data_IF_918946537635
#
_entry.id   IF_918946537635
#
_cell.length_a   1.000
_cell.length_b   1.000
_cell.length_c   1.000
_cell.angle_alpha   90.00
_cell.angle_beta   90.00
_cell.angle_gamma   90.00
#
_symmetry.space_group_name_H-M   'P 1'
#
loop_
_entity.id
_entity.type
_entity.pdbx_description
1 polymer ?
#
# COMPACT_ATOMS: atom_id res chain seq x y z
N UNK A 1 2.24 -20.89 12.61
CA UNK A 1 1.79 -19.66 11.97
C UNK A 1 0.42 -19.89 13.03
N UNK A 2 -0.31 -18.79 13.29
CA UNK A 2 -1.47 -19.07 13.34
C UNK A 2 -2.40 -18.16 12.44
N UNK A 3 -4.00 -19.11 12.07
CA UNK A 3 -4.48 -18.47 10.72
C UNK A 3 -5.82 -18.34 11.61
N UNK A 4 -6.76 -17.36 11.32
CA UNK A 4 -8.26 -16.98 11.68
C UNK A 4 -8.86 -18.29 10.87
N UNK A 5 -9.60 -19.00 11.47
CA UNK A 5 -10.34 -20.01 10.61
C UNK A 5 -11.73 -19.86 10.66
N UNK A 6 -12.16 -19.13 11.22
CA UNK A 6 -13.55 -18.86 11.94
C UNK A 6 -14.09 -17.62 12.97
N UNK A 7 -15.17 -17.20 13.16
CA UNK A 7 -15.44 -16.23 14.56
C UNK A 7 -16.46 -17.86 14.91
N UNK A 8 -16.35 -17.65 16.46
CA UNK A 8 -17.00 -17.80 17.70
C UNK A 8 -18.30 -17.75 17.11
N UNK A 9 -19.82 -18.57 17.47
CA UNK A 9 -20.92 -18.54 16.69
C UNK A 9 -21.65 -16.85 17.44
N UNK A 10 -21.22 -16.82 19.05
CA UNK A 10 -21.70 -15.40 19.41
C UNK A 10 -20.91 -14.56 19.20
N UNK A 11 -19.80 -14.36 18.39
CA UNK A 11 -19.45 -13.12 17.84
C UNK A 11 -18.20 -12.77 18.92
N UNK A 12 -17.98 -13.21 19.74
CA UNK A 12 -16.70 -13.00 21.09
C UNK A 12 -15.45 -13.09 21.12
N UNK A 13 -15.64 -14.45 20.07
CA UNK A 13 -14.34 -14.77 19.72
C UNK A 13 -13.38 -15.27 18.69
N UNK A 14 -12.62 -15.55 18.60
CA UNK A 14 -11.92 -15.87 17.13
C UNK A 14 -11.55 -17.21 17.09
N UNK A 15 -11.91 -18.37 16.12
CA UNK A 15 -11.30 -19.76 16.56
C UNK A 15 -9.97 -19.35 15.41
N UNK A 16 -8.73 -19.49 16.20
CA UNK A 16 -7.55 -19.39 15.48
C UNK A 16 -7.25 -20.77 15.23
N UNK A 17 -6.78 -21.52 14.19
CA UNK A 17 -5.87 -22.65 13.81
C UNK A 17 -4.46 -22.23 13.42
N UNK A 18 -3.57 -23.22 14.87
CA UNK A 18 -2.16 -23.29 14.61
C UNK A 18 -2.08 -23.90 13.43
N UNK A 19 -1.10 -23.93 12.57
CA UNK A 19 0.16 -24.94 12.18
C UNK A 19 1.36 -24.84 12.70
N UNK A 20 1.34 -25.55 13.28
CA UNK A 20 2.78 -25.65 13.89
C UNK A 20 3.26 -26.79 13.04
N UNK A 21 3.74 -26.91 11.71
CA UNK A 21 4.38 -28.24 11.10
C UNK A 21 5.98 -27.65 11.10
N UNK A 22 6.99 -27.82 11.98
CA UNK A 22 8.52 -27.70 11.78
C UNK A 22 9.07 -28.49 10.41
N UNK A 23 8.88 -30.25 10.53
CA UNK A 23 9.78 -30.95 9.41
C UNK A 23 8.93 -29.96 8.35
N UNK A 24 7.46 -30.26 7.91
CA UNK A 24 6.86 -29.50 6.71
C UNK A 24 7.46 -28.41 6.24
N UNK A 25 7.56 -27.43 7.28
CA UNK A 25 8.31 -26.03 6.43
C UNK A 25 10.11 -26.54 6.55
N UNK A 26 10.54 -27.68 7.42
CA UNK A 26 12.02 -27.27 6.64
C UNK A 26 11.93 -28.48 5.51
N UNK A 27 11.07 -29.01 5.04
CA UNK A 27 10.91 -29.86 4.04
C UNK A 27 10.80 -28.73 2.57
N UNK A 28 9.67 -27.90 2.85
CA UNK A 28 9.34 -27.16 1.92
C UNK A 28 10.47 -25.84 1.54
N UNK A 29 11.21 -25.55 2.52
CA UNK A 29 12.26 -24.93 2.12
C UNK A 29 13.44 -25.61 1.53
N UNK A 30 13.97 -27.01 1.94
CA UNK A 30 14.61 -27.84 1.25
C UNK A 30 14.18 -27.75 -0.19
N UNK A 31 12.87 -27.97 -0.62
CA UNK A 31 12.55 -28.20 -1.60
C UNK A 31 12.88 -26.77 -2.71
N UNK A 32 12.64 -25.82 -1.81
CA UNK A 32 12.49 -24.62 -2.52
C UNK A 32 14.11 -24.25 -2.80
N UNK A 33 15.16 -24.76 -2.11
CA UNK A 33 16.51 -24.25 -2.33
C UNK A 33 17.04 -25.27 -3.08
N UNK A 34 16.50 -26.31 -3.05
CA UNK A 34 16.51 -27.93 -4.19
C UNK A 34 16.04 -27.38 -5.59
N UNK A 35 15.18 -26.26 -5.89
CA UNK A 35 14.71 -25.92 -7.05
C UNK A 35 15.63 -24.83 -7.59
N UNK A 36 15.92 -23.80 -6.57
CA UNK A 36 16.85 -22.96 -6.90
C UNK A 36 18.45 -23.41 -7.49
N UNK A 37 18.96 -23.97 -6.85
CA UNK A 37 20.09 -25.23 -7.07
C UNK A 37 19.82 -25.52 -8.58
N UNK A 38 18.21 -26.54 -9.09
CA UNK A 38 17.90 -26.71 -10.11
C UNK A 38 18.10 -26.09 -11.27
N UNK A 39 17.68 -24.81 -10.67
CA UNK A 39 17.44 -23.72 -11.89
C UNK A 39 18.35 -23.14 -12.17
N UNK A 40 19.60 -23.14 -11.53
CA UNK A 40 20.90 -22.35 -11.70
C UNK A 40 21.75 -23.49 -12.51
N UNK A 41 21.51 -24.29 -12.23
CA UNK A 41 21.99 -25.41 -12.96
C UNK A 41 21.51 -25.84 -14.38
N UNK A 42 20.64 -25.47 -14.93
CA UNK A 42 19.95 -25.57 -16.04
C UNK A 42 20.46 -24.55 -16.60
N UNK A 43 20.57 -23.18 -16.01
CA UNK A 43 21.34 -22.08 -16.82
C UNK A 43 22.87 -21.83 -17.23
N UNK A 44 23.55 -22.87 -16.32
CA UNK A 44 25.02 -22.94 -16.62
C UNK A 44 25.31 -24.68 -17.61
N UNK A 45 24.00 -25.19 -17.48
CA UNK A 45 24.08 -27.17 -18.32
C UNK A 45 24.38 -26.52 -19.79
N UNK A 46 25.89 -26.93 -20.59
CA UNK A 46 25.36 -26.72 -21.70
C UNK A 46 24.67 -27.71 -22.35
N UNK A 47 24.12 -28.86 -21.88
CA UNK A 47 23.16 -29.67 -22.56
C UNK A 47 21.70 -29.51 -22.29
N UNK A 48 21.10 -28.04 -21.45
CA UNK A 48 20.44 -27.88 -21.24
C UNK A 48 19.29 -27.11 -22.48
N UNK A 49 17.84 -27.07 -22.68
CA UNK A 49 17.49 -26.08 -23.81
C UNK A 49 17.83 -25.18 -24.25
N UNK A 50 18.33 -24.38 -22.72
CA UNK A 50 18.74 -23.12 -22.79
C UNK A 50 20.18 -23.42 -23.59
N UNK A 51 21.00 -23.81 -23.62
CA UNK A 51 22.63 -24.20 -23.81
C UNK A 51 21.96 -24.24 -25.68
N UNK A 52 21.35 -24.94 -25.90
CA UNK A 52 20.99 -25.61 -27.70
C UNK A 52 20.38 -24.19 -27.74
N UNK A 53 19.77 -23.95 -27.62
CA UNK A 53 18.88 -22.11 -28.13
C UNK A 53 19.87 -21.03 -27.82
N UNK A 54 21.15 -21.47 -27.05
CA UNK A 54 22.06 -20.03 -27.68
C UNK A 54 22.76 -20.57 -28.53
N UNK A 55 22.77 -22.05 -28.76
CA UNK A 55 23.97 -22.39 -29.82
C UNK A 55 23.35 -22.23 -31.65
N UNK A 56 21.93 -22.37 -31.43
CA UNK A 56 21.09 -22.13 -32.72
C UNK A 56 20.96 -20.65 -32.91
N UNK A 57 20.83 -19.65 -31.98
CA UNK A 57 20.55 -18.37 -32.05
C UNK A 57 22.05 -18.18 -32.22
N UNK A 58 23.15 -18.65 -32.37
CA UNK A 58 24.75 -18.27 -32.71
C UNK A 58 24.57 -18.57 -34.16
N UNK A 59 24.01 -19.49 -34.73
CA UNK A 59 24.08 -20.29 -35.89
C UNK A 59 22.58 -19.62 -36.88
N UNK A 60 21.75 -19.39 -36.20
CA UNK A 60 20.19 -18.27 -36.77
C UNK A 60 20.45 -16.90 -36.98
N UNK A 61 21.95 -16.88 -36.97
CA UNK A 61 22.82 -15.11 -37.38
C UNK A 61 21.90 -14.42 -39.33
N UNK A 62 21.15 -15.41 -39.71
CA UNK A 62 20.83 -15.31 -41.14
C UNK A 62 19.47 -15.19 -41.50
N UNK A 63 18.37 -15.39 -40.22
CA UNK A 63 16.83 -15.48 -40.90
C UNK A 63 16.42 -14.13 -39.98
N UNK A 64 16.48 -13.35 -40.73
CA UNK A 64 15.25 -12.18 -40.17
C UNK A 64 14.12 -11.41 -40.24
N UNK A 65 13.05 -12.62 -40.41
CA UNK A 65 11.62 -12.00 -40.65
C UNK A 65 10.95 -12.62 -38.95
N UNK A 66 11.68 -13.51 -38.21
CA UNK A 66 10.65 -13.72 -37.14
C UNK A 66 10.82 -12.93 -35.79
N UNK A 67 11.78 -11.66 -35.89
CA UNK A 67 11.97 -10.68 -34.60
C UNK A 67 10.58 -9.53 -34.70
N UNK A 68 10.07 -9.12 -36.14
CA UNK A 68 9.48 -8.73 -36.41
C UNK A 68 8.05 -9.04 -36.09
N UNK A 69 7.95 -9.90 -36.42
CA UNK A 69 6.64 -10.77 -35.77
C UNK A 69 6.34 -10.39 -34.16
N UNK A 70 7.29 -11.05 -33.55
CA UNK A 70 6.99 -10.82 -32.04
C UNK A 70 6.91 -9.10 -31.70
N UNK A 71 7.84 -8.49 -32.24
CA UNK A 71 7.81 -7.25 -31.99
C UNK A 71 6.11 -6.66 -32.01
N UNK A 72 5.71 -6.65 -33.57
CA UNK A 72 3.99 -6.41 -33.84
C UNK A 72 3.08 -6.79 -32.67
N UNK A 73 3.38 -8.13 -31.98
CA UNK A 73 2.62 -8.54 -30.99
C UNK A 73 2.63 -7.96 -30.21
N UNK A 74 4.10 -7.78 -29.32
CA UNK A 74 4.47 -6.83 -28.12
C UNK A 74 3.40 -5.25 -28.52
N UNK A 75 3.90 -4.85 -29.70
CA UNK A 75 3.40 -3.24 -29.88
C UNK A 75 1.60 -3.07 -29.66
N UNK A 76 0.91 -4.38 -30.30
CA UNK A 76 -0.47 -4.61 -30.67
C UNK A 76 -0.88 -4.41 -28.81
N UNK A 77 -0.38 -5.54 -27.66
CA UNK A 77 -0.80 -5.38 -26.47
C UNK A 77 -0.30 -4.30 -25.77
N UNK A 78 0.56 -3.14 -25.92
CA UNK A 78 1.06 -1.55 -24.97
C UNK A 78 0.27 -0.78 -26.23
N UNK A 79 -0.34 -1.29 -27.50
CA UNK A 79 -1.50 0.15 -27.60
C UNK A 79 -3.13 0.13 -27.30
N UNK A 80 -3.47 -1.17 -26.75
CA UNK A 80 -5.19 -1.16 -25.79
C UNK A 80 -4.80 -0.17 -24.76
N UNK A 81 -3.58 0.10 -24.31
CA UNK A 81 -4.03 0.29 -23.01
C UNK A 81 -3.98 1.85 -23.25
N UNK A 82 -3.08 2.58 -24.08
CA UNK A 82 -3.11 4.21 -24.06
C UNK A 82 -3.98 4.41 -25.14
N UNK A 83 -5.33 3.29 -25.94
CA UNK A 83 -6.19 4.36 -26.31
C UNK A 83 -7.57 4.62 -25.91
N UNK A 84 -7.52 4.04 -24.31
CA UNK A 84 -8.83 4.62 -22.94
C UNK A 84 -8.26 5.95 -23.09
N UNK A 85 -7.78 6.59 -22.73
CA UNK A 85 -7.10 7.67 -22.48
C UNK A 85 -7.29 9.02 -23.28
N UNK A 86 -7.83 8.79 -24.74
CA UNK A 86 -8.19 9.89 -25.84
C UNK A 86 -9.48 9.76 -26.08
N UNK A 87 -10.52 9.98 -24.73
CA UNK A 87 -12.00 10.00 -25.55
C UNK A 87 -12.36 12.01 -25.18
N UNK A 88 -12.22 12.77 -25.99
CA UNK A 88 -13.08 14.07 -26.57
C UNK A 88 -13.93 14.32 -25.27
N UNK A 89 -13.72 15.42 -25.03
CA UNK A 89 -14.10 16.70 -24.42
C UNK A 89 -15.33 17.36 -25.49
N UNK A 90 -17.16 16.59 -25.30
CA UNK A 90 -17.27 17.52 -26.39
C UNK A 90 -18.53 17.95 -24.95
N UNK A 91 -18.76 19.35 -25.32
CA UNK A 91 -19.71 20.17 -24.44
C UNK A 91 -21.16 19.62 -24.65
N UNK A 92 -21.66 19.59 -23.55
CA UNK A 92 -23.04 19.29 -23.43
C UNK A 92 -23.66 20.14 -22.06
N UNK A 93 -24.58 21.17 -22.88
CA UNK A 93 -25.22 22.32 -22.16
C UNK A 93 -26.04 21.65 -20.77
N UNK A 94 -25.77 22.62 -19.73
CA UNK A 94 -26.06 22.81 -18.25
C UNK A 94 -27.55 22.96 -18.44
N UNK A 95 -28.40 22.06 -17.54
CA UNK A 95 -29.22 22.16 -16.76
C UNK A 95 -29.00 22.61 -15.35
N UNK A 96 -29.52 24.05 -14.74
CA UNK A 96 -28.66 24.18 -13.39
C UNK A 96 -29.43 23.52 -12.04
N UNK A 97 -28.89 22.66 -11.51
CA UNK A 97 -28.95 22.58 -10.33
C UNK A 97 -27.67 22.83 -9.35
N UNK A 98 -27.91 23.42 -8.32
CA UNK A 98 -27.09 24.33 -7.59
C UNK A 98 -25.45 23.17 -7.58
N UNK A 99 -24.62 24.10 -8.47
CA UNK A 99 -23.52 23.79 -8.60
C UNK A 99 -22.47 24.58 -7.06
N UNK A 100 -22.44 23.21 -5.67
CA UNK A 100 -21.46 23.37 -5.27
C UNK A 100 -20.25 23.32 -5.74
N UNK A 101 -19.76 24.86 -5.37
CA UNK A 101 -18.20 24.80 -6.15
C UNK A 101 -16.91 23.52 -5.82
N UNK A 102 -16.36 22.73 -6.69
CA UNK A 102 -15.50 21.83 -6.23
C UNK A 102 -14.34 22.57 -5.04
N UNK A 103 -14.66 21.69 -4.13
CA UNK A 103 -13.74 22.20 -3.04
C UNK A 103 -12.48 21.90 -3.53
N UNK A 104 -11.43 23.02 -3.45
CA UNK A 104 -10.04 22.80 -4.31
C UNK A 104 -8.98 22.59 -2.60
N UNK A 105 -8.46 21.51 -2.40
CA UNK A 105 -7.98 20.87 -1.68
C UNK A 105 -6.77 22.54 -1.07
N UNK A 106 -6.62 23.29 -1.81
CA UNK A 106 -6.03 24.79 -1.16
C UNK A 106 -6.52 25.38 -0.07
N UNK A 107 -8.14 25.27 0.18
CA UNK A 107 -8.78 26.36 0.38
C UNK A 107 -8.99 25.08 2.53
N UNK A 108 -8.57 24.11 2.35
CA UNK A 108 -8.85 23.08 3.12
C UNK A 108 -8.16 23.13 4.23
N UNK A 109 -8.15 22.99 5.60
CA UNK A 109 -7.34 23.50 6.64
C UNK A 109 -5.86 21.65 6.30
N UNK A 110 -4.92 22.45 6.55
CA UNK A 110 -4.14 21.48 6.02
C UNK A 110 -2.59 21.48 6.67
N UNK A 111 -2.36 20.34 7.52
CA UNK A 111 -1.47 20.23 8.64
C UNK A 111 -0.10 20.34 8.00
N UNK A 112 1.02 20.52 8.15
CA UNK A 112 2.41 20.77 7.86
C UNK A 112 2.96 19.03 7.65
N UNK A 113 3.68 19.24 6.24
CA UNK A 113 3.91 17.82 6.14
C UNK A 113 5.55 17.22 7.18
N UNK A 114 5.81 18.71 7.41
CA UNK A 114 7.52 18.29 8.71
C UNK A 114 6.86 17.65 9.72
N UNK A 115 5.44 18.10 10.41
CA UNK A 115 4.83 17.72 11.35
C UNK A 115 4.40 16.40 10.63
N UNK A 116 3.55 16.33 10.06
CA UNK A 116 3.08 14.90 9.85
C UNK A 116 4.21 13.47 10.08
N UNK A 117 5.49 14.15 8.90
CA UNK A 117 6.46 13.24 9.18
C UNK A 117 6.59 12.46 10.65
N UNK A 118 6.60 13.68 11.81
CA UNK A 118 6.92 13.01 13.53
C UNK A 118 6.00 12.44 13.45
N UNK A 119 5.07 12.27 13.13
CA UNK A 119 3.54 11.48 13.48
C UNK A 119 3.69 10.48 13.20
N UNK A 120 4.08 10.19 11.50
CA UNK A 120 4.44 8.81 11.34
C UNK A 120 5.16 8.23 11.54
N UNK A 121 6.40 8.78 12.77
CA UNK A 121 7.31 8.13 13.34
C UNK A 121 7.06 7.78 14.43
N UNK A 122 5.88 7.60 15.22
CA UNK A 122 5.14 6.88 15.80
C UNK A 122 4.78 5.16 15.71
N UNK A 123 4.61 4.55 16.76
CA UNK A 123 4.79 3.30 16.47
C UNK A 123 3.28 2.74 16.59
N UNK A 124 2.55 1.73 15.83
CA UNK A 124 1.48 0.94 15.87
C UNK A 124 1.17 -0.24 15.86
N UNK A 125 0.25 -1.38 16.70
CA UNK A 125 0.06 -2.55 16.45
C UNK A 125 -0.51 -2.52 15.32
N UNK A 126 -0.63 -3.44 14.07
CA UNK A 126 -1.47 -3.55 13.37
C UNK A 126 -2.03 -4.50 13.82
N UNK A 127 -3.43 -4.78 12.81
CA UNK A 127 -4.24 -6.02 12.77
C UNK A 127 -3.43 -7.45 12.92
N UNK A 128 -2.40 -7.70 12.37
CA UNK A 128 -1.63 -9.07 12.38
C UNK A 128 -0.57 -9.07 13.36
N UNK A 129 -0.77 -8.01 14.20
CA UNK A 129 0.31 -8.46 15.82
C UNK A 129 1.89 -7.82 15.68
N UNK A 130 2.02 -6.99 13.84
CA UNK A 130 3.09 -6.49 14.11
C UNK A 130 3.37 -5.21 14.71
N UNK A 131 4.25 -4.53 14.98
CA UNK A 131 4.69 -3.11 15.07
C UNK A 131 5.61 -2.49 13.95
N UNK A 132 4.41 -1.14 13.70
CA UNK A 132 4.93 -0.50 12.12
C UNK A 132 5.04 0.43 12.53
N UNK A 133 5.61 1.72 11.79
CA UNK A 133 5.42 2.81 12.03
C UNK A 133 4.04 3.41 11.54
N UNK A 134 3.28 4.48 12.23
CA UNK A 134 1.93 5.40 11.70
C UNK A 134 2.29 5.58 10.33
N UNK A 135 3.81 5.91 9.86
CA UNK A 135 3.65 6.28 8.17
C UNK A 135 3.18 4.85 7.45
N UNK A 136 3.91 3.53 7.55
CA UNK A 136 3.50 2.47 6.94
C UNK A 136 2.09 1.86 7.16
N UNK A 137 1.21 2.51 7.97
CA UNK A 137 -0.18 1.76 8.74
C UNK A 137 -0.69 3.06 7.40
N UNK A 138 -1.15 4.72 7.71
CA UNK A 138 -1.69 5.29 7.48
C UNK A 138 -1.49 5.15 5.42
N UNK A 139 0.12 5.06 4.67
CA UNK A 139 0.24 4.97 3.33
C UNK A 139 -0.76 3.33 3.28
N UNK A 140 -0.63 2.49 4.07
CA UNK A 140 -2.00 1.34 3.59
C UNK A 140 -3.23 1.99 3.37
N UNK A 141 -4.03 2.66 4.36
CA UNK A 141 -5.22 3.49 3.91
C UNK A 141 -5.48 4.35 3.72
N UNK A 142 -4.79 5.13 2.92
CA UNK A 142 -4.81 6.25 2.10
C UNK A 142 -4.80 5.20 0.49
N UNK A 143 -3.88 4.57 0.63
CA UNK A 143 -3.87 3.35 -1.06
C UNK A 143 -5.34 2.65 -1.07
N UNK A 144 -5.88 2.28 -0.08
CA UNK A 144 -7.30 1.82 0.30
C UNK A 144 -8.51 2.45 -0.20
N UNK A 145 -8.40 4.07 0.31
CA UNK A 145 -9.42 4.73 0.22
C UNK A 145 -9.19 5.93 -0.97
N UNK A 146 -8.01 6.25 -1.50
CA UNK A 146 -7.49 7.07 -2.76
C UNK A 146 -7.19 5.82 -4.03
N UNK A 147 -6.55 5.19 -3.65
CA UNK A 147 -5.97 3.99 -4.65
C UNK A 147 -4.36 4.46 -5.09
N UNK A 148 -3.96 5.50 -4.57
CA UNK A 148 -2.62 6.30 -4.66
C UNK A 148 -1.64 6.23 -3.45
N UNK A 149 -0.40 6.53 -3.70
CA UNK A 149 0.75 6.56 -2.39
C UNK A 149 0.01 8.13 -2.15
N UNK A 150 -0.21 9.34 -2.89
CA UNK A 150 0.09 10.87 -2.06
C UNK A 150 -1.69 11.20 -2.93
N UNK A 151 -2.25 11.99 -2.14
CA UNK A 151 -3.19 13.04 -2.38
C UNK A 151 -2.90 14.41 -3.06
N UNK A 152 -3.33 14.79 -4.10
CA UNK A 152 -2.88 16.48 -4.83
C UNK A 152 -1.45 16.81 -4.17
N UNK A 153 -0.34 15.75 -4.02
CA UNK A 153 1.31 16.32 -3.37
C UNK A 153 1.29 15.77 -1.93
N UNK A 154 -0.03 15.94 -1.05
CA UNK A 154 -0.08 15.46 0.43
C UNK A 154 0.49 13.98 -0.17
N UNK A 155 1.50 13.43 1.69
CA UNK A 155 1.47 12.42 1.95
C UNK A 155 0.56 11.35 2.75
N UNK A 156 0.15 10.41 2.96
CA UNK A 156 -0.58 9.47 3.99
C UNK A 156 -0.85 10.36 5.52
N UNK A 157 0.49 10.91 6.16
CA UNK A 157 0.27 10.90 7.22
C UNK A 157 -0.22 12.28 7.58
N UNK A 158 -0.04 13.30 6.51
CA UNK A 158 -0.54 14.99 6.08
C UNK A 158 -2.17 14.37 6.04
N UNK A 159 -2.52 13.34 5.10
CA UNK A 159 -4.12 12.92 4.94
C UNK A 159 -4.52 12.42 5.61
N UNK A 160 -3.88 11.62 6.79
CA UNK A 160 -4.53 11.11 8.11
C UNK A 160 -4.78 12.04 9.27
N UNK A 161 -4.02 12.97 9.07
CA UNK A 161 -3.74 14.13 10.16
C UNK A 161 -5.11 14.59 10.12
N UNK A 162 -5.01 15.73 8.69
CA UNK A 162 -6.05 16.30 7.79
C UNK A 162 -7.52 15.69 8.85
N UNK A 163 -7.69 14.84 8.33
CA UNK A 163 -8.86 13.94 8.76
C UNK A 163 -8.99 13.62 9.73
N UNK A 164 -8.61 13.42 10.20
CA UNK A 164 -8.20 13.03 12.36
C UNK A 164 -8.89 14.73 12.11
N UNK A 165 -8.67 15.66 12.73
CA UNK A 165 -8.62 17.37 12.67
C UNK A 165 -9.46 17.78 12.32
N UNK A 166 -10.38 17.65 11.10
CA UNK A 166 -10.92 18.44 10.50
C UNK A 166 -11.88 17.52 9.90
N UNK A 167 -12.72 16.43 10.41
CA UNK A 167 -13.89 15.73 9.64
C UNK A 167 -14.46 16.00 8.86
N UNK A 168 -15.20 17.24 9.18
CA UNK A 168 -16.55 17.82 8.48
C UNK A 168 -15.73 18.52 6.98
N UNK A 169 -14.89 19.32 7.07
CA UNK A 169 -14.08 19.98 6.07
C UNK A 169 -13.49 18.78 5.09
N UNK A 170 -12.79 17.61 5.59
CA UNK A 170 -12.33 16.30 4.86
C UNK A 170 -13.12 15.58 4.78
N UNK A 171 -14.59 15.19 5.25
CA UNK A 171 -15.20 14.79 5.29
C UNK A 171 -16.26 14.96 3.70
N UNK A 172 -16.00 16.63 3.12
CA UNK A 172 -16.94 16.92 2.25
C UNK A 172 -16.38 17.11 0.71
N UNK A 173 -14.61 16.83 1.44
CA UNK A 173 -13.78 16.19 0.04
C UNK A 173 -14.02 14.82 -0.63
N UNK A 174 -14.04 15.35 -2.02
CA UNK A 174 -13.74 13.66 -2.78
C UNK A 174 -12.58 13.03 -2.83
N UNK A 175 -12.74 12.30 -1.71
CA UNK A 175 -11.60 11.11 -2.00
C UNK A 175 -11.41 9.52 -1.93
N UNK A 176 -12.75 9.06 -1.59
CA UNK A 176 -12.97 7.67 -1.61
C UNK A 176 -13.47 7.10 -3.37
N UNK A 177 -12.31 6.40 -3.44
CA UNK A 177 -12.17 5.68 -5.10
C UNK A 177 -13.32 4.66 -5.08
N UNK A 178 -14.15 4.92 -6.33
CA UNK A 178 -15.33 3.98 -6.43
C UNK A 178 -14.87 3.58 -7.87
N UNK A 179 -14.47 2.72 -8.32
CA UNK A 179 -14.61 2.00 -9.61
C UNK A 179 -15.64 1.73 -10.56
N UNK A 180 -16.81 1.62 -10.10
CA UNK A 180 -18.13 1.59 -10.21
C UNK A 180 -19.10 2.93 -10.95
N UNK A 181 -18.99 2.65 -12.49
CA UNK A 181 -19.59 3.86 -12.96
C UNK A 181 -21.19 4.08 -11.97
N UNK A 182 -22.20 3.14 -12.03
CA UNK A 182 -23.47 3.15 -11.62
C UNK A 182 -23.29 3.96 -10.40
N UNK A 183 -22.71 3.44 -9.36
CA UNK A 183 -22.65 3.75 -8.09
C UNK A 183 -21.61 5.49 -7.96
N UNK A 184 -20.92 5.57 -8.91
CA UNK A 184 -20.57 7.39 -8.87
C UNK A 184 -21.80 7.92 -9.30
N UNK A 185 -22.54 7.64 -10.19
CA UNK A 185 -23.65 8.44 -10.71
C UNK A 185 -24.86 8.48 -9.48
N UNK A 186 -25.28 7.29 -8.81
CA UNK A 186 -26.48 7.17 -7.85
C UNK A 186 -26.02 8.44 -7.00
N UNK A 187 -24.80 8.34 -6.58
CA UNK A 187 -24.21 9.78 -5.82
C UNK A 187 -23.92 10.72 -6.71
N UNK A 188 -24.44 10.86 -7.76
CA UNK A 188 -24.40 12.13 -8.68
C UNK A 188 -23.29 13.35 -8.95
N UNK A 189 -22.15 11.85 -8.83
CA UNK A 189 -20.26 12.29 -9.03
C UNK A 189 -20.31 11.76 -10.65
N UNK A 190 -19.30 12.83 -11.18
CA UNK A 190 -18.98 12.60 -12.41
C UNK A 190 -17.51 11.88 -12.64
N UNK A 191 -16.90 11.49 -11.51
CA UNK A 191 -15.38 11.69 -11.35
C UNK A 191 -14.94 10.05 -11.38
N UNK A 192 -14.23 9.94 -10.17
CA UNK A 192 -13.44 8.43 -9.53
C UNK A 192 -14.03 8.52 -8.23
N UNK A 193 -14.18 9.45 -7.78
CA UNK A 193 -14.28 9.92 -6.44
C UNK A 193 -15.35 9.98 -5.54
N UNK A 194 -15.76 9.93 -4.28
CA UNK A 194 -16.66 10.29 -3.55
C UNK A 194 -16.35 10.99 -2.32
N UNK A 195 -17.61 12.03 -1.58
CA UNK A 195 -16.78 12.09 -0.54
C UNK A 195 -17.97 11.42 0.35
N UNK A 196 -17.17 11.39 1.83
CA UNK A 196 -17.66 10.45 2.78
C UNK A 196 -19.04 11.09 3.26
N UNK A 197 -19.51 12.09 3.01
CA UNK A 197 -20.75 13.24 3.51
C UNK A 197 -21.96 12.43 2.54
N UNK A 198 -21.36 12.43 1.28
CA UNK A 198 -21.86 11.99 0.15
C UNK A 198 -23.16 10.79 0.11
N UNK A 199 -22.54 9.83 1.09
CA UNK A 199 -23.03 8.52 1.52
C UNK A 199 -24.35 8.23 2.55
N UNK A 200 -24.27 9.82 2.93
CA UNK A 200 -25.55 10.53 4.07
C UNK A 200 -26.21 10.85 3.67
N UNK A 201 -27.54 11.02 4.34
CA UNK A 201 -29.13 12.12 3.94
C UNK A 201 -28.66 13.08 4.60
N UNK A 202 -29.85 13.91 4.25
CA UNK A 202 -29.52 15.37 5.34
C UNK A 202 -30.17 15.62 6.21
N UNK A 203 -30.88 14.10 6.88
CA UNK A 203 -31.11 13.59 8.47
C UNK A 203 -29.78 12.84 9.15
N UNK A 204 -28.50 12.72 8.65
CA UNK A 204 -27.67 11.77 8.81
C UNK A 204 -27.83 10.39 8.76
N UNK A 205 -28.91 10.01 7.92
CA UNK A 205 -28.50 8.37 7.61
C UNK A 205 -28.06 7.83 6.61
N UNK A 206 -27.29 6.42 6.92
CA UNK A 206 -26.52 5.76 6.33
C UNK A 206 -27.70 5.05 5.22
N UNK A 207 -27.61 5.71 3.78
CA UNK A 207 -28.10 5.90 2.23
C UNK A 207 -28.19 4.13 2.61
N UNK A 208 -27.00 3.58 2.26
CA UNK A 208 -27.02 2.29 1.72
C UNK A 208 -26.93 1.18 2.94
N UNK A 209 -27.37 1.62 4.22
CA UNK A 209 -27.85 0.56 5.65
C UNK A 209 -28.62 -0.40 5.25
N UNK A 210 -29.65 -0.48 4.36
CA UNK A 210 -30.98 -1.79 4.30
C UNK A 210 -29.87 -2.51 2.78
N UNK A 211 -29.44 -1.87 2.04
CA UNK A 211 -29.10 -2.53 1.28
C UNK A 211 -27.54 -3.46 1.32
N UNK A 212 -26.76 -2.85 2.32
CA UNK A 212 -25.55 -3.39 3.32
C UNK A 212 -26.46 -4.73 3.98
N UNK A 213 -27.42 -4.61 4.62
CA UNK A 213 -27.52 -5.85 5.58
C UNK A 213 -28.40 -6.57 4.61
N UNK A 214 -28.96 -6.73 3.36
CA UNK A 214 -29.48 -8.04 2.54
C UNK A 214 -27.99 -8.45 2.10
N UNK A 215 -26.76 -7.73 1.64
CA UNK A 215 -25.83 -7.89 1.08
C UNK A 215 -25.09 -8.65 2.15
N UNK A 216 -25.02 -8.32 3.24
CA UNK A 216 -24.16 -9.47 4.04
C UNK A 216 -24.66 -10.31 4.85
N UNK A 217 -26.25 -10.38 4.59
CA UNK A 217 -26.96 -11.53 4.31
C UNK A 217 -26.64 -12.97 3.51
N UNK A 218 -26.37 -12.23 2.45
CA UNK A 218 -26.00 -13.22 1.15
C UNK A 218 -25.03 -14.22 1.03
N UNK A 219 -24.66 -15.26 1.34
CA UNK A 219 -23.71 -15.70 0.94
C UNK A 219 -22.89 -15.52 -0.26
N UNK A 220 -20.86 -15.72 -0.53
CA UNK A 220 -20.34 -15.32 -0.62
C UNK A 220 -20.45 -15.64 -2.20
N UNK A 221 -20.82 -16.84 -2.65
CA UNK A 221 -21.10 -17.13 -3.37
C UNK A 221 -22.24 -16.95 -4.48
N UNK A 222 -23.35 -16.07 -3.88
CA UNK A 222 -24.30 -16.08 -4.38
C UNK A 222 -24.25 -13.98 -4.96
N UNK A 223 -23.27 -13.50 -4.43
CA UNK A 223 -23.02 -11.88 -4.68
C UNK A 223 -22.35 -11.53 -6.06
N UNK A 224 -23.15 -10.87 -6.19
CA UNK A 224 -23.12 -9.88 -7.79
C UNK A 224 -21.97 -9.52 -7.68
N UNK A 225 -20.99 -8.79 -8.84
CA UNK A 225 -20.33 -8.04 -8.90
C UNK A 225 -20.67 -6.69 -8.40
N UNK A 226 -21.72 -6.04 -8.61
CA UNK A 226 -22.15 -4.65 -7.76
C UNK A 226 -22.17 -5.22 -6.07
N UNK A 227 -22.60 -6.17 -5.68
CA UNK A 227 -22.91 -6.72 -4.65
C UNK A 227 -21.33 -6.40 -3.83
N UNK A 228 -20.25 -6.63 -4.27
CA UNK A 228 -18.78 -6.77 -4.04
C UNK A 228 -17.61 -5.37 -4.07
N UNK A 229 -18.73 -4.53 -4.86
CA UNK A 229 -18.34 -3.52 -5.09
C UNK A 229 -19.10 -2.23 -4.06
N UNK A 230 -19.84 -2.79 -3.85
CA UNK A 230 -21.04 -1.76 -2.47
C UNK A 230 -20.50 -2.14 -1.13
N UNK A 231 -19.75 -3.61 -1.15
CA UNK A 231 -19.00 -3.93 0.32
C UNK A 231 -17.39 -3.17 0.32
N UNK A 232 -16.81 -2.91 -0.91
CA UNK A 232 -16.01 -1.98 -0.66
C UNK A 232 -15.64 -0.82 -0.35
N UNK A 233 -16.83 -0.21 -0.86
CA UNK A 233 -17.33 1.17 -0.68
C UNK A 233 -17.79 1.53 0.84
N UNK A 234 -18.50 0.11 1.61
CA UNK A 234 -18.82 0.35 2.35
C UNK A 234 -17.89 0.56 3.82
N UNK A 235 -16.72 -0.42 3.57
CA UNK A 235 -15.40 -0.97 3.74
C UNK A 235 -14.41 0.61 4.55
N UNK A 236 -14.23 0.96 2.87
CA UNK A 236 -13.90 2.36 2.83
C UNK A 236 -14.58 3.32 3.64
N UNK A 237 -16.18 3.50 3.98
CA UNK A 237 -16.65 4.72 4.80
C UNK A 237 -16.69 3.98 6.06
N UNK A 238 -16.87 2.78 6.40
CA UNK A 238 -16.46 2.50 8.00
C UNK A 238 -15.03 2.84 8.26
N UNK A 239 -13.37 2.65 7.29
CA UNK A 239 -12.64 2.74 7.77
C UNK A 239 -12.41 4.98 7.65
N UNK A 240 -12.94 5.33 7.18
CA UNK A 240 -13.17 6.89 7.80
C UNK A 240 -13.68 7.26 8.49
N UNK A 241 -15.33 6.77 9.00
CA UNK A 241 -16.11 6.66 10.38
C UNK A 241 -14.75 6.32 11.41
N UNK A 242 -14.07 5.21 11.40
CA UNK A 242 -13.56 4.94 12.86
C UNK A 242 -12.02 5.50 12.52
N UNK A 243 -11.28 6.34 11.89
CA UNK A 243 -10.35 7.59 11.74
C UNK A 243 -11.44 9.29 12.34
N UNK A 244 -12.45 9.32 12.04
CA UNK A 244 -13.04 10.31 12.87
C UNK A 244 -13.62 10.05 14.33
N UNK A 245 -13.88 8.63 14.77
CA UNK A 245 -14.51 8.19 15.68
C UNK A 245 -12.63 7.89 16.74
N UNK A 246 -11.50 8.37 16.60
CA UNK A 246 -10.63 7.86 16.81
C UNK A 246 -9.97 6.69 16.92
N UNK A 247 -10.30 5.73 16.36
CA UNK A 247 -10.39 3.51 16.60
C UNK A 247 -9.83 3.35 15.67
N UNK A 248 -8.68 3.85 14.57
CA UNK A 248 -8.23 3.11 14.19
C UNK A 248 -6.55 2.84 14.03
N UNK A 249 -6.19 3.72 15.14
CA UNK A 249 -4.34 3.78 15.47
C UNK A 249 -4.67 3.27 16.54
N UNK A 250 -4.12 2.38 17.12
CA UNK A 250 -3.82 1.74 18.19
C UNK A 250 -2.45 2.36 18.29
N UNK A 251 -2.23 3.12 19.07
CA UNK A 251 -1.07 4.13 20.11
C UNK A 251 -0.77 3.42 20.95
N UNK A 252 -1.53 3.45 21.97
CA UNK A 252 -1.46 3.22 23.57
C UNK A 252 -1.21 1.50 24.01
N UNK A 253 0.06 1.56 23.92
CA UNK A 253 0.67 -0.14 24.73
C UNK A 253 0.00 -0.01 25.88
N UNK A 254 -0.57 -1.25 26.51
CA UNK A 254 -1.03 -1.65 27.80
C UNK A 254 0.19 -2.38 28.82
N UNK A 255 1.38 -1.86 29.54
CA UNK A 255 2.54 -2.00 29.91
C UNK A 255 1.75 -2.94 30.95
N UNK A 256 0.51 -3.24 31.34
CA UNK A 256 -0.03 -4.11 32.56
C UNK A 256 -0.25 -5.69 31.59
N UNK A 257 -0.53 -5.78 30.42
CA UNK A 257 -0.87 -6.77 29.59
C UNK A 257 -0.46 -7.75 29.11
N UNK A 258 0.00 -8.79 29.52
CA UNK A 258 0.79 -10.28 29.09
C UNK A 258 0.74 -10.38 27.43
N UNK A 259 -0.34 -10.00 27.08
CA UNK A 259 -0.48 -10.54 25.24
C UNK A 259 -0.33 -9.36 24.71
N UNK A 260 -0.01 -8.31 25.49
CA UNK A 260 1.06 -6.72 24.66
C UNK A 260 -0.40 -5.97 23.65
N UNK A 261 -1.85 -5.83 24.01
CA UNK A 261 -2.56 -5.08 24.33
C UNK A 261 -2.31 -3.68 23.93
N UNK A 262 -2.25 -3.69 22.40
CA UNK A 262 -2.58 -2.04 22.21
C UNK A 262 -3.91 -1.33 22.10
N UNK A 263 -3.95 0.12 22.50
CA UNK A 263 -5.70 0.75 22.05
C UNK A 263 -5.35 2.04 21.19
N UNK A 264 -6.49 2.00 20.78
CA UNK A 264 -6.50 3.59 20.28
C UNK A 264 -7.16 3.98 20.85
N UNK A 265 -7.19 5.34 20.51
CA UNK A 265 -7.36 6.64 21.91
C UNK A 265 -9.05 6.68 21.25
N UNK A 266 -9.93 6.00 20.94
CA UNK A 266 -11.20 6.02 20.41
C UNK A 266 -11.73 5.15 21.44
N UNK A 267 -10.76 3.63 21.87
CA UNK A 267 -11.38 2.62 22.60
C UNK A 267 -11.71 3.18 24.05
N UNK A 268 -12.08 2.06 24.92
CA UNK A 268 -12.73 1.78 26.25
C UNK A 268 -11.02 1.74 26.79
N UNK A 269 -11.00 2.92 27.16
CA UNK A 269 -9.42 2.84 27.93
C UNK A 269 -9.57 2.39 29.33
N UNK A 270 -10.67 1.77 30.05
CA UNK A 270 -10.62 1.49 31.35
C UNK A 270 -9.50 0.43 32.24
N UNK A 271 -8.93 -0.03 31.04
CA UNK A 271 -8.01 -0.54 31.39
C UNK A 271 -6.81 0.16 32.24
N UNK A 272 -6.38 1.16 31.76
CA UNK A 272 -4.88 2.29 32.10
C UNK A 272 -5.84 2.40 33.79
N UNK A 273 -5.03 2.61 34.59
CA UNK A 273 -5.00 3.42 36.27
C UNK A 273 -3.94 4.04 36.54
N UNK A 274 -4.21 5.40 37.87
CA UNK A 274 -3.88 6.07 38.06
C UNK A 274 -3.14 7.15 36.52
N UNK A 275 -2.12 7.48 36.77
CA UNK A 275 -1.23 8.50 35.55
C UNK A 275 -1.34 8.46 34.57
N UNK A 276 -1.17 6.60 33.92
CA UNK A 276 -1.45 5.97 32.74
C UNK A 276 -2.86 6.80 32.23
N UNK A 277 -3.79 6.62 33.16
CA UNK A 277 -5.57 6.74 32.47
C UNK A 277 -5.41 7.84 31.94
N UNK A 278 -5.32 9.02 33.11
CA UNK A 278 -5.03 10.30 32.67
C UNK A 278 -4.47 10.65 31.40
N UNK A 279 -3.10 10.28 31.10
CA UNK A 279 -2.40 10.54 30.34
C UNK A 279 -3.57 10.10 28.76
N UNK A 280 -3.61 8.94 28.73
CA UNK A 280 -4.22 8.13 27.59
C UNK A 280 -5.63 9.28 26.94
N UNK A 281 -6.15 9.43 28.17
CA UNK A 281 -7.68 9.74 27.91
C UNK A 281 -7.65 11.55 27.30
N UNK A 282 -6.81 11.90 27.60
CA UNK A 282 -6.15 13.51 27.77
C UNK A 282 -5.60 13.62 26.63
N UNK A 283 -4.05 13.28 26.21
CA UNK A 283 -3.51 13.49 24.92
C UNK A 283 -3.32 13.79 23.44
N UNK A 284 -4.75 13.14 23.49
CA UNK A 284 -5.23 12.90 21.92
C UNK A 284 -6.09 14.05 21.45
N UNK A 285 -6.83 14.42 22.40
CA UNK A 285 -7.68 15.99 22.47
C UNK A 285 -6.65 17.04 22.73
N UNK A 286 -5.40 17.24 23.59
CA UNK A 286 -4.68 18.21 23.71
C UNK A 286 -3.56 18.23 22.11
N UNK A 287 -3.84 16.58 21.25
CA UNK A 287 -2.97 16.99 20.43
C UNK A 287 -3.68 17.29 19.44
N UNK A 288 -4.98 17.20 19.00
CA UNK A 288 -5.84 17.85 17.79
C UNK A 288 -6.37 19.08 17.95
N UNK A 289 -6.02 19.79 19.77
CA UNK A 289 -6.32 21.58 19.85
C UNK A 289 -5.11 21.75 18.67
N UNK A 290 -4.05 21.59 19.80
CA UNK A 290 -2.84 21.72 19.04
C UNK A 290 -2.33 21.82 17.53
N UNK A 291 -3.10 20.88 16.76
CA UNK A 291 -2.85 20.30 15.19
C UNK A 291 -3.84 22.30 15.04
N UNK A 292 -5.26 22.14 15.73
CA UNK A 292 -5.87 23.23 15.12
C UNK A 292 -5.68 24.79 15.21
N UNK A 293 -4.36 24.71 16.39
CA UNK A 293 -3.90 26.01 16.97
C UNK A 293 -2.33 26.05 15.91
N UNK A 294 -1.99 25.13 15.68
CA UNK A 294 -0.74 24.66 14.31
C UNK A 294 -1.21 24.84 13.56
N UNK A 295 -2.52 24.78 12.59
CA UNK A 295 -2.87 25.28 11.24
C UNK A 295 -2.89 26.60 11.50
N UNK A 296 -3.44 27.68 12.21
CA UNK A 296 -3.81 28.41 12.16
C UNK A 296 -2.55 29.89 12.56
N UNK A 297 -1.63 29.36 13.24
CA UNK A 297 -0.19 29.98 13.41
C UNK A 297 1.14 29.62 12.83
N UNK A 298 0.74 28.69 12.27
CA UNK A 298 1.90 28.34 11.33
C UNK A 298 2.58 27.63 12.71
N UNK A 299 2.69 26.83 13.92
CA UNK A 299 3.61 27.23 14.82
C UNK A 299 3.41 25.90 15.00
N UNK A 300 4.28 24.78 15.10
CA UNK A 300 3.72 22.95 15.16
C UNK A 300 4.28 22.76 16.50
N UNK A 301 5.33 23.99 17.29
CA UNK A 301 6.53 23.41 18.41
C UNK A 301 5.06 22.50 19.49
N UNK A 302 4.55 23.16 19.80
CA UNK A 302 3.64 22.20 20.73
C UNK A 302 3.22 20.76 20.53
N UNK A 303 2.58 20.65 19.54
CA UNK A 303 2.08 19.78 19.27
C UNK A 303 2.96 18.67 18.88
N UNK A 304 4.44 19.23 18.48
CA UNK A 304 5.53 18.41 18.42
C UNK A 304 6.21 17.86 19.49
N UNK A 305 5.99 18.87 20.96
CA UNK A 305 6.06 18.40 22.07
C UNK A 305 5.27 17.35 22.91
N UNK A 306 3.90 17.24 22.32
CA UNK A 306 2.83 16.25 22.54
C UNK A 306 3.36 14.70 21.70
N UNK A 307 3.68 14.76 20.19
CA UNK A 307 4.17 13.63 19.77
C UNK A 307 5.59 12.91 21.14
N UNK A 308 6.71 13.75 21.02
CA UNK A 308 7.35 13.60 22.09
C UNK A 308 6.95 12.36 23.62
N UNK A 309 6.06 12.88 24.07
CA UNK A 309 5.85 12.62 25.05
C UNK A 309 4.82 11.24 24.73
N UNK A 310 3.87 11.21 23.62
CA UNK A 310 3.15 10.26 23.02
C UNK A 310 4.20 8.76 22.67
N UNK A 311 5.42 9.56 22.09
CA UNK A 311 6.16 8.02 21.94
C UNK A 311 7.30 7.78 23.30
N UNK A 312 7.73 8.87 24.25
CA UNK A 312 8.05 8.22 25.59
C UNK A 312 7.12 7.34 26.28
N UNK A 313 6.31 7.58 26.13
CA UNK A 313 4.72 6.67 26.45
C UNK A 313 4.95 5.41 25.87
N UNK A 314 4.87 5.16 24.48
CA UNK A 314 5.21 3.85 23.91
C UNK A 314 6.66 3.13 24.29
N UNK A 315 7.42 3.94 23.98
CA UNK A 315 8.48 3.33 24.52
C UNK A 315 8.62 3.09 26.05
N UNK A 316 8.25 3.49 27.17
CA UNK A 316 7.93 3.04 28.57
C UNK A 316 6.96 1.59 28.81
N UNK A 317 5.81 1.85 27.71
CA UNK A 317 5.31 0.59 28.11
C UNK A 317 5.05 -0.53 27.34
N UNK A 318 5.58 -0.52 26.08
CA UNK A 318 5.43 -1.37 25.21
C UNK A 318 6.59 -2.49 25.42
N UNK A 319 5.70 -3.51 26.13
CA UNK A 319 6.77 -4.41 26.80
C UNK A 319 7.09 -6.12 25.67
N UNK A 320 5.40 -5.96 25.23
CA UNK A 320 5.68 -6.89 24.29
C UNK A 320 4.49 -6.68 23.51
N UNK A 321 4.77 -6.47 22.11
CA UNK A 321 6.42 -6.76 21.45
C UNK A 321 7.16 -5.51 21.66
N UNK A 322 8.45 -5.47 22.11
CA UNK A 322 8.86 -4.52 21.95
C UNK A 322 9.42 -3.43 20.97
N UNK A 323 9.54 -2.39 21.17
CA UNK A 323 9.66 -1.49 20.07
C UNK A 323 11.28 -1.43 19.78
N UNK A 324 11.45 -1.87 18.76
CA UNK A 324 12.88 -1.88 17.59
C UNK A 324 12.95 -0.50 16.45
N UNK A 325 13.58 0.39 17.83
CA UNK A 325 13.65 1.56 16.98
C UNK A 325 14.86 1.69 16.11
N UNK A 326 15.54 0.72 15.69
CA UNK A 326 15.92 0.91 14.30
C UNK A 326 15.24 -0.23 13.33
N UNK A 327 14.92 -0.84 13.52
CA UNK A 327 13.56 -1.47 12.46
C UNK A 327 12.22 -0.27 12.14
N UNK A 328 12.12 0.35 13.04
CA UNK A 328 11.07 1.63 12.58
C UNK A 328 11.87 2.60 11.85
N UNK A 329 13.04 2.79 11.76
CA UNK A 329 13.51 3.77 11.23
C UNK A 329 14.12 3.24 9.56
N UNK A 330 14.34 2.01 9.43
CA UNK A 330 14.50 1.13 8.15
C UNK A 330 13.53 0.98 7.66
N UNK A 331 12.07 0.88 8.23
CA UNK A 331 11.26 0.97 7.79
C UNK A 331 10.45 2.44 7.04
N UNK A 332 11.01 3.24 7.64
CA UNK A 332 10.39 4.61 7.46
C UNK A 332 11.37 5.05 5.81
N UNK A 333 12.56 4.92 6.07
CA UNK A 333 13.36 4.85 4.95
C UNK A 333 13.78 4.41 3.75
N UNK A 334 12.66 2.86 3.78
CA UNK A 334 12.32 1.96 2.94
C UNK A 334 11.13 2.61 2.27
N UNK A 335 10.33 3.08 2.98
CA UNK A 335 9.19 4.22 2.60
C UNK A 335 9.26 5.10 2.30
N UNK A 336 10.07 6.12 2.49
CA UNK A 336 10.79 7.12 1.67
C UNK A 336 11.48 7.01 -0.30
N UNK A 337 12.36 6.12 0.20
CA UNK A 337 12.87 5.61 -1.00
C UNK A 337 12.29 4.63 -2.12
N UNK A 338 11.32 3.95 -1.84
CA UNK A 338 10.68 3.76 -2.49
C UNK A 338 10.38 2.86 -3.95
N UNK A 339 11.98 1.97 -3.32
CA UNK A 339 12.97 0.92 -4.22
C UNK A 339 12.43 0.43 -5.70
N UNK A 340 11.45 -0.24 -4.99
CA UNK A 340 10.65 -0.95 -6.31
C UNK A 340 10.01 -0.28 -7.09
N UNK A 341 9.78 1.15 -6.99
CA UNK A 341 9.15 1.90 -8.06
C UNK A 341 10.53 1.79 -8.98
N UNK A 342 11.14 2.57 -8.71
CA UNK A 342 12.63 3.00 -9.32
C UNK A 342 13.44 1.83 -10.21
N UNK A 343 13.55 0.75 -9.67
CA UNK A 343 13.71 -0.26 -10.17
C UNK A 343 12.53 -0.93 -11.31
N UNK A 344 11.61 -1.35 -11.13
CA UNK A 344 10.48 -1.33 -12.14
C UNK A 344 10.43 -0.60 -13.03
N UNK A 345 11.06 0.98 -13.19
CA UNK A 345 11.04 2.12 -14.05
C UNK A 345 12.32 1.53 -14.68
N UNK A 346 13.78 1.14 -14.02
CA UNK A 346 15.09 1.01 -14.29
C UNK A 346 14.84 -0.22 -15.36
N UNK A 347 14.35 -1.48 -14.90
CA UNK A 347 14.05 -2.59 -15.84
C UNK A 347 13.26 -2.48 -17.05
N UNK A 348 11.76 -1.78 -17.08
CA UNK A 348 11.39 -1.37 -17.90
C UNK A 348 11.94 -0.63 -19.40
N UNK A 349 13.23 0.66 -18.41
CA UNK A 349 13.50 1.51 -19.55
C UNK A 349 14.54 0.56 -20.21
N UNK A 350 15.90 0.59 -19.66
CA UNK A 350 17.17 -0.35 -19.82
C UNK A 350 17.11 -1.35 -20.32
N UNK A 351 15.91 -2.48 -19.97
CA UNK A 351 15.25 -3.76 -20.55
C UNK A 351 14.76 -3.53 -22.06
N UNK A 352 14.22 -2.60 -22.24
CA UNK A 352 13.33 -1.66 -23.66
C UNK A 352 14.28 -1.79 -24.16
N UNK A 353 15.36 -0.46 -24.00
CA UNK A 353 16.86 -0.41 -24.84
C UNK A 353 17.89 -1.03 -25.07
N UNK A 354 17.91 -2.61 -24.57
CA UNK A 354 18.68 -3.50 -24.52
C UNK A 354 17.96 -4.52 -25.78
N UNK A 355 16.72 -4.35 -25.14
CA UNK A 355 16.13 -5.33 -26.23
C UNK A 355 16.28 -4.94 -27.71
N UNK A 356 15.55 -3.34 -27.93
CA UNK A 356 15.87 -2.63 -29.17
C UNK A 356 17.32 -3.01 -29.65
N UNK A 357 18.27 -3.00 -29.00
CA UNK A 357 19.72 -2.56 -29.48
C UNK A 357 19.92 -4.15 -30.37
N UNK A 358 19.43 -5.25 -29.34
CA UNK A 358 19.88 -7.21 -29.25
C UNK A 358 19.07 -7.39 -30.57
N UNK A 359 17.66 -6.62 -31.11
CA UNK A 359 17.07 -6.90 -32.30
C UNK A 359 17.70 -5.59 -33.65
N UNK A 360 18.23 -4.60 -33.07
CA UNK A 360 18.85 -3.86 -34.13
C UNK A 360 20.49 -4.61 -34.69
N UNK A 361 21.22 -5.18 -33.52
CA UNK A 361 22.37 -5.96 -33.89
C UNK A 361 22.02 -7.56 -35.17
N UNK A 362 20.97 -7.88 -34.79
CA UNK A 362 20.69 -8.97 -35.39
C UNK A 362 20.18 -8.76 -36.61
N UNK A 363 19.35 -7.64 -37.31
CA UNK A 363 19.05 -7.56 -38.18
C UNK A 363 19.97 -6.35 -39.16
N UNK A 364 20.86 -5.54 -38.42
CA UNK A 364 21.78 -4.07 -39.19
C UNK A 364 23.01 -4.78 -38.82
N UNK A 365 23.24 -5.26 -38.29
CA UNK A 365 25.17 -5.77 -38.24
C UNK A 365 25.92 -4.13 -36.85
N UNK A 366 24.73 -4.14 -36.52
CA UNK A 366 24.99 -2.41 -35.66
C UNK A 366 26.20 -2.45 -34.41
N UNK A 367 27.06 -2.21 -35.33
CA UNK A 367 28.50 -2.01 -34.31
C UNK A 367 29.06 -1.07 -33.12
N UNK A 368 27.97 -0.19 -33.03
CA UNK A 368 27.98 0.47 -31.85
C UNK A 368 27.04 -0.12 -30.52
N UNK A 369 26.35 -1.12 -31.15
CA UNK A 369 24.66 -1.97 -29.86
C UNK A 369 25.67 -2.25 -29.21
N UNK A 370 27.36 -3.08 -29.08
CA UNK A 370 27.63 -3.77 -28.58
C UNK A 370 28.36 -3.13 -27.19
N UNK A 371 28.83 -2.22 -27.46
CA UNK A 371 29.54 -0.83 -26.14
C UNK A 371 28.20 -0.38 -25.54
N UNK A 372 27.40 0.10 -26.19
CA UNK A 372 25.96 0.43 -25.54
C UNK A 372 25.34 -0.63 -24.76
N UNK A 373 25.68 -1.72 -25.26
CA UNK A 373 24.38 -3.18 -24.41
C UNK A 373 25.79 -3.19 -23.12
N UNK A 374 27.05 -2.99 -23.11
CA UNK A 374 28.04 -3.29 -22.00
C UNK A 374 27.59 -2.27 -21.07
N UNK A 375 27.07 -0.72 -21.19
CA UNK A 375 26.67 0.11 -20.06
C UNK A 375 25.45 -0.12 -20.03
N UNK A 376 24.45 -1.16 -20.41
CA UNK A 376 22.87 -1.28 -20.03
C UNK A 376 23.10 -2.30 -19.40
N UNK A 377 23.76 -2.87 -19.40
CA UNK A 377 23.85 -4.38 -18.43
C UNK A 377 24.78 -3.91 -17.28
N UNK A 378 25.67 -3.29 -17.48
CA UNK A 378 25.74 -2.44 -16.07
C UNK A 378 25.45 -2.10 -15.20
N UNK A 379 24.14 -1.10 -15.81
CA UNK A 379 23.09 -0.60 -15.02
C UNK A 379 22.13 -1.06 -14.71
N UNK A 380 21.62 -2.20 -15.52
CA UNK A 380 20.60 -3.37 -14.86
C UNK A 380 21.46 -3.71 -13.78
N UNK A 381 22.57 -4.09 -13.84
CA UNK A 381 23.50 -4.86 -12.58
C UNK A 381 23.09 -4.40 -11.37
N UNK A 382 23.19 -3.12 -11.33
CA UNK A 382 22.81 -1.81 -10.47
C UNK A 382 21.90 -2.27 -9.75
N UNK A 383 20.74 -2.07 -11.26
CA UNK A 383 19.34 -2.05 -10.62
C UNK A 383 18.97 -3.72 -9.88
N UNK A 384 19.72 -4.54 -10.36
CA UNK A 384 19.06 -5.74 -9.62
C UNK A 384 19.88 -6.01 -8.05
N UNK A 385 20.99 -5.12 -7.85
CA UNK A 385 22.15 -4.90 -6.81
C UNK A 385 21.35 -3.88 -5.70
N UNK A 386 20.17 -2.94 -6.47
CA UNK A 386 19.29 -2.28 -5.47
C UNK A 386 17.89 -2.93 -4.99
N UNK A 387 17.90 -3.34 -5.86
CA UNK A 387 16.43 -4.36 -5.57
C UNK A 387 16.47 -5.56 -4.88
N UNK A 388 17.73 -5.88 -5.25
CA UNK A 388 18.24 -7.37 -3.88
C UNK A 388 18.01 -6.47 -2.73
N UNK A 389 19.31 -5.32 -2.31
CA UNK A 389 19.28 -4.44 -1.21
C UNK A 389 17.73 -4.40 -0.52
N UNK A 390 16.59 -3.75 -1.64
CA UNK A 390 15.19 -3.48 -1.23
C UNK A 390 14.73 -5.14 -0.38
N UNK A 391 14.94 -6.07 -1.31
CA UNK A 391 14.61 -7.15 -0.28
C UNK A 391 14.55 -7.88 0.59
N UNK A 392 16.27 -7.63 0.90
CA UNK A 392 17.16 -7.47 2.18
C UNK A 392 16.58 -6.83 3.17
N UNK A 393 16.62 -5.49 2.72
CA UNK A 393 16.03 -4.35 3.85
C UNK A 393 14.50 -5.05 4.13
N UNK A 394 13.79 -5.56 3.34
CA UNK A 394 11.91 -5.96 3.71
C UNK A 394 12.05 -6.89 4.34
N UNK A 395 12.79 -8.25 4.40
CA UNK A 395 13.11 -9.10 5.15
C UNK A 395 13.74 -8.63 7.02
N UNK A 396 14.54 -7.83 7.13
CA UNK A 396 15.05 -7.32 8.14
C UNK A 396 13.91 -6.43 8.63
N UNK A 397 13.41 -5.87 8.38
CA UNK A 397 11.97 -4.62 8.41
C UNK A 397 11.04 -6.12 9.35
N UNK A 398 10.58 -7.01 8.51
CA UNK A 398 9.22 -8.03 8.55
C UNK A 398 9.82 -9.24 9.65
N UNK A 399 10.90 -9.27 9.88
CA UNK A 399 11.60 -10.32 10.42
C UNK A 399 11.24 -12.17 10.27
N UNK A 400 10.96 -11.98 8.74
CA UNK A 400 10.63 -13.17 8.56
C UNK A 400 10.85 -12.92 6.63
N UNK A 401 11.39 -13.99 6.19
CA UNK A 401 11.43 -14.05 4.34
C UNK A 401 10.36 -13.54 3.74
N UNK A 402 10.63 -12.72 2.87
CA UNK A 402 9.56 -11.86 2.20
C UNK A 402 8.89 -12.54 0.83
N UNK A 403 7.83 -13.48 1.40
CA UNK A 403 7.16 -13.94 0.56
C UNK A 403 5.87 -14.56 1.65
N UNK A 404 5.59 -13.93 2.60
CA UNK A 404 4.53 -14.22 3.47
C UNK A 404 2.78 -13.54 2.38
N UNK A 405 2.87 -13.09 1.65
CA UNK A 405 1.98 -12.17 1.35
C UNK A 405 2.00 -12.07 -0.41
N UNK A 406 1.00 -11.65 -0.91
CA UNK A 406 1.01 -11.84 -2.67
C UNK A 406 2.30 -10.72 -3.11
N UNK A 407 2.34 -9.49 -2.49
CA UNK A 407 2.93 -8.06 -2.96
C UNK A 407 4.41 -8.57 -2.42
N UNK A 408 5.11 -9.40 -1.01
CA UNK A 408 5.91 -9.82 -1.05
C UNK A 408 6.92 -11.15 -2.01
N UNK A 409 6.07 -11.98 -1.86
CA UNK A 409 5.98 -13.11 -3.28
C UNK A 409 6.10 -12.56 -4.68
N UNK A 410 5.02 -11.62 -5.02
CA UNK A 410 5.48 -10.62 -6.38
C UNK A 410 6.64 -10.44 -6.72
N UNK A 411 6.85 -9.42 -5.76
CA UNK A 411 8.99 -8.89 -5.24
C UNK A 411 9.86 -9.89 -5.44
N UNK A 412 9.87 -11.48 -4.23
CA UNK A 412 10.61 -11.91 -4.78
C UNK A 412 10.87 -12.70 -5.79
N UNK A 413 9.67 -13.31 -6.69
CA UNK A 413 9.34 -14.07 -7.97
C UNK A 413 9.98 -12.84 -9.01
N UNK A 414 9.52 -11.42 -9.37
CA UNK A 414 10.48 -10.69 -10.20
C UNK A 414 12.14 -10.80 -10.07
N UNK A 415 12.45 -10.77 -8.54
CA UNK A 415 13.79 -10.63 -7.90
C UNK A 415 14.45 -11.56 -8.77
N UNK A 416 13.72 -13.14 -8.56
CA UNK A 416 14.22 -14.09 -8.63
C UNK A 416 14.44 -14.24 -10.54
N UNK A 417 13.49 -13.81 -11.50
CA UNK A 417 13.53 -13.44 -13.00
C UNK A 417 14.35 -12.68 -13.07
N UNK A 418 14.72 -11.76 -12.51
CA UNK A 418 15.84 -10.54 -13.38
C UNK A 418 17.35 -11.44 -13.06
N UNK A 419 17.45 -11.83 -11.88
CA UNK A 419 18.58 -12.28 -11.85
C UNK A 419 18.89 -13.67 -12.15
#
# INVERSE_FOLDING_TARGET
RLFQSSFDPDEQGTVLSVSYDRPGMQLTYTGYFLLFVGFVWTLFSKKSRFGRLRKELGEMKNNAPFCLLFFLILSGISSMQVLSAQQKSVSLQQSPIAAQHPLVVSQLPCVSSLHAEKFGSLVVLNPNGRLEPVNSYTSAILRKLYGADQLNGMDSDQFFLNLLSFPDEWGAFPFIKVDNKELLQRFGRDGKYIAWQDVFDADGNYILANEMNTIYAKPASERKRLDSDLLKLDESVNIVYRIMQHQLLPLFPDGNDLQGKWYSPGDDLSAFQGKDSLFVTKIMDWYIYELGNGVRSNNWKEADKIIEMMNIFQQAKAKVPTIDNQKVKAELLYNQLNLFFWCRLAYLILGGILLFIACGEIIADFKWGRKLSGILIALLTIAFLTHTAGVLLRWYICGHAPWANAYESMICTSWLLVG
#
